data_IF_033810691490
#
_entry.id   IF_033810691490
#
_cell.length_a   1.000
_cell.length_b   1.000
_cell.length_c   1.000
_cell.angle_alpha   90.00
_cell.angle_beta   90.00
_cell.angle_gamma   90.00
#
_symmetry.space_group_name_H-M   'P 1'
#
loop_
_entity.id
_entity.type
_entity.pdbx_description
1 polymer ?
#
# COMPACT_ATOMS: atom_id res chain seq x y z
N UNK A 1 -8.48 25.21 -16.34
CA UNK A 1 -8.54 24.09 -16.44
C UNK A 1 -7.13 23.51 -16.37
N UNK A 2 -6.91 23.44 -15.60
CA UNK A 2 -5.54 22.48 -15.23
C UNK A 2 -4.94 21.55 -15.91
N UNK A 3 -3.50 21.37 -16.47
CA UNK A 3 -2.99 20.51 -17.79
C UNK A 3 -3.25 19.09 -17.36
N UNK A 4 -3.61 18.06 -17.84
CA UNK A 4 -3.78 16.86 -17.89
C UNK A 4 -2.42 16.23 -18.08
N UNK A 5 -2.13 14.70 -17.54
CA UNK A 5 -0.84 13.89 -17.54
C UNK A 5 -1.22 13.30 -19.18
N UNK A 6 -0.23 12.87 -19.70
CA UNK A 6 -0.01 12.21 -20.63
C UNK A 6 0.32 10.89 -20.63
N UNK A 7 1.44 10.66 -19.95
CA UNK A 7 2.47 9.71 -19.54
C UNK A 7 2.13 9.72 -17.66
N UNK A 8 2.34 8.78 -17.09
CA UNK A 8 3.08 8.65 -15.64
C UNK A 8 4.62 7.73 -16.00
N UNK A 9 5.29 8.44 -15.14
CA UNK A 9 6.78 7.57 -14.94
C UNK A 9 6.89 7.00 -13.51
N UNK A 10 8.09 6.90 -12.94
CA UNK A 10 8.39 6.38 -11.78
C UNK A 10 7.68 6.41 -10.81
N UNK A 11 8.05 5.56 -9.56
CA UNK A 11 7.42 5.42 -8.03
C UNK A 11 8.63 6.24 -7.54
N UNK A 12 7.34 6.88 -6.79
CA UNK A 12 8.46 8.24 -5.69
C UNK A 12 7.64 8.04 -4.65
N UNK A 13 8.28 8.63 -3.28
CA UNK A 13 8.01 8.64 -2.00
C UNK A 13 6.85 7.88 -1.62
N UNK A 14 7.26 6.49 -1.24
CA UNK A 14 6.45 5.30 -0.98
C UNK A 14 6.52 5.69 1.31
N UNK A 15 5.37 5.80 1.19
CA UNK A 15 5.20 6.28 3.17
C UNK A 15 4.29 4.79 3.22
N UNK A 16 4.10 4.82 4.74
CA UNK A 16 3.07 3.61 5.00
C UNK A 16 2.49 4.31 6.92
N UNK A 17 1.32 3.99 6.73
CA UNK A 17 0.88 4.13 8.10
C UNK A 17 0.38 2.87 9.05
N UNK A 18 0.89 2.69 10.00
CA UNK A 18 0.05 1.25 11.12
C UNK A 18 -1.37 1.61 10.92
N UNK A 19 -2.42 0.47 11.10
CA UNK A 19 -3.61 0.85 11.72
C UNK A 19 -3.51 0.57 13.51
N UNK A 20 -3.88 1.36 14.13
CA UNK A 20 -3.82 1.15 15.39
C UNK A 20 -4.81 0.77 16.10
N UNK A 21 -6.07 1.05 15.39
CA UNK A 21 -7.46 0.43 16.14
C UNK A 21 -8.51 0.89 14.80
N UNK A 22 -9.07 -0.08 15.25
CA UNK A 22 -10.78 -0.38 14.64
C UNK A 22 -12.29 0.27 15.31
N UNK A 23 -12.28 1.57 14.98
CA UNK A 23 -13.56 0.91 16.17
C UNK A 23 -15.27 0.01 15.67
N UNK A 24 -15.78 0.35 16.31
CA UNK A 24 -16.98 -0.59 16.16
C UNK A 24 -17.84 -0.59 15.07
N UNK A 25 -18.09 0.34 14.16
CA UNK A 25 -18.65 0.50 12.76
C UNK A 25 -17.22 0.29 11.73
N UNK A 26 -16.27 0.28 11.95
CA UNK A 26 -14.96 -0.17 11.13
C UNK A 26 -14.47 0.85 10.46
N UNK A 27 -14.66 2.09 11.21
CA UNK A 27 -13.56 3.13 11.06
C UNK A 27 -12.18 2.57 11.67
N UNK A 28 -11.14 3.25 10.92
CA UNK A 28 -9.59 2.44 11.08
C UNK A 28 -9.32 4.12 11.70
N UNK A 29 -8.35 3.94 12.75
CA UNK A 29 -7.57 5.21 13.22
C UNK A 29 -5.88 4.56 12.63
N UNK A 30 -5.40 5.44 12.08
CA UNK A 30 -4.29 5.29 11.28
C UNK A 30 -2.72 6.25 12.61
N UNK A 31 -1.59 5.37 12.36
CA UNK A 31 -0.56 5.78 13.98
C UNK A 31 0.48 7.10 12.75
N UNK A 32 1.56 7.11 13.06
CA UNK A 32 2.15 8.27 12.55
C UNK A 32 2.61 7.32 10.85
N UNK A 33 2.88 8.33 10.08
CA UNK A 33 3.26 8.25 8.66
C UNK A 33 4.78 8.23 8.67
N UNK A 34 5.27 7.20 8.07
CA UNK A 34 6.38 6.66 8.05
C UNK A 34 7.16 6.85 6.74
N UNK A 35 7.86 7.23 6.28
CA UNK A 35 9.14 7.04 5.06
C UNK A 35 9.46 5.83 4.47
N UNK A 36 9.08 4.67 3.44
CA UNK A 36 10.05 4.00 3.19
C UNK A 36 10.63 3.96 1.81
N UNK A 37 12.27 4.46 2.31
CA UNK A 37 13.28 4.69 1.38
C UNK A 37 13.54 2.89 0.75
N UNK A 38 14.15 3.26 -0.38
CA UNK A 38 14.52 2.61 -1.51
C UNK A 38 13.39 1.88 -1.86
N UNK A 39 12.12 1.90 -2.41
CA UNK A 39 11.19 1.62 -2.75
C UNK A 39 11.80 1.74 -4.83
N UNK A 40 11.82 0.50 -5.70
CA UNK A 40 12.00 0.60 -6.89
C UNK A 40 10.92 0.14 -7.41
N UNK A 41 9.63 -0.92 -7.32
CA UNK A 41 8.89 -0.75 -7.64
C UNK A 41 7.97 -1.21 -7.19
N UNK A 42 6.70 -1.17 -7.73
CA UNK A 42 5.49 -1.13 -7.32
C UNK A 42 4.55 -2.02 -8.34
N UNK A 43 3.73 -3.12 -8.21
CA UNK A 43 3.20 -3.90 -8.88
C UNK A 43 1.32 -4.14 -8.01
N UNK A 44 0.14 -3.67 -9.05
CA UNK A 44 -0.97 -3.58 -8.18
C UNK A 44 -2.15 -4.56 -8.95
N UNK A 45 -1.98 -5.59 -8.64
CA UNK A 45 -2.77 -6.59 -9.47
C UNK A 45 -4.49 -6.67 -8.93
N UNK A 46 -5.77 -6.06 -10.05
CA UNK A 46 -6.74 -6.52 -9.40
C UNK A 46 -7.04 -7.98 -9.14
N UNK A 47 -8.01 -7.62 -8.12
CA UNK A 47 -8.67 -8.93 -7.77
C UNK A 47 -10.39 -8.82 -7.38
N UNK A 48 -11.04 -10.00 -7.62
CA UNK A 48 -12.47 -10.11 -7.82
C UNK A 48 -12.64 -11.21 -8.53
N UNK A 49 -13.71 -11.43 -7.76
CA UNK A 49 -14.33 -12.34 -8.81
C UNK A 49 -15.82 -12.26 -9.58
N UNK A 50 -15.26 -12.50 -11.08
CA UNK A 50 -16.10 -12.70 -12.28
C UNK A 50 -17.51 -13.88 -12.68
N UNK A 51 -18.22 -13.29 -12.16
CA UNK A 51 -19.92 -14.35 -12.47
C UNK A 51 -20.48 -13.89 -13.99
N UNK A 52 -20.98 -15.33 -13.91
CA UNK A 52 -21.62 -14.99 -15.57
C UNK A 52 -22.70 -16.23 -15.16
N UNK A 53 -24.25 -15.18 -15.39
CA UNK A 53 -25.16 -16.21 -15.91
C UNK A 53 -25.42 -16.43 -17.17
N UNK A 54 -25.12 -17.32 -17.79
CA UNK A 54 -25.38 -17.92 -19.52
C UNK A 54 -27.36 -18.26 -19.51
N UNK A 55 -27.80 -17.65 -20.62
CA UNK A 55 -28.86 -17.99 -20.97
C UNK A 55 -29.00 -17.48 -22.84
N UNK A 56 -29.98 -18.19 -23.54
CA UNK A 56 -29.57 -18.12 -24.77
C UNK A 56 -28.83 -18.10 -25.89
N UNK A 57 -27.90 -19.24 -25.05
CA UNK A 57 -26.39 -19.72 -25.14
C UNK A 57 -25.38 -18.19 -25.78
N UNK A 58 -25.62 -17.11 -24.79
CA UNK A 58 -24.85 -15.65 -24.50
C UNK A 58 -24.98 -15.52 -22.88
N UNK A 59 -23.79 -14.86 -22.57
CA UNK A 59 -23.36 -14.38 -20.92
C UNK A 59 -24.47 -13.23 -21.14
N UNK A 60 -25.67 -13.73 -20.61
CA UNK A 60 -27.13 -12.61 -20.59
C UNK A 60 -26.53 -11.77 -19.33
N UNK A 61 -25.94 -11.96 -18.09
CA UNK A 61 -25.75 -10.85 -17.25
C UNK A 61 -23.91 -11.82 -16.61
N UNK A 62 -23.19 -10.32 -16.23
CA UNK A 62 -22.07 -10.50 -15.90
C UNK A 62 -21.77 -9.44 -14.62
N UNK A 63 -21.51 -10.19 -13.51
CA UNK A 63 -20.99 -9.49 -12.27
C UNK A 63 -19.39 -9.89 -12.06
N UNK A 64 -18.67 -8.81 -11.58
CA UNK A 64 -17.59 -8.65 -10.77
C UNK A 64 -17.27 -7.74 -10.06
N UNK A 65 -17.07 -8.52 -8.75
CA UNK A 65 -17.06 -8.12 -7.44
C UNK A 65 -15.39 -7.14 -7.33
N UNK A 66 -15.22 -6.24 -6.62
CA UNK A 66 -13.91 -5.40 -6.34
C UNK A 66 -13.62 -5.83 -5.00
N UNK A 67 -12.45 -7.08 -4.42
CA UNK A 67 -11.98 -7.56 -3.63
C UNK A 67 -10.62 -6.36 -3.20
N UNK A 68 -10.15 -5.66 -4.00
CA UNK A 68 -8.93 -4.70 -3.77
C UNK A 68 -8.05 -5.27 -5.29
N UNK A 69 -6.79 -5.28 -4.38
CA UNK A 69 -5.41 -5.34 -5.17
C UNK A 69 -4.69 -6.63 -4.84
N UNK A 70 -4.22 -7.23 -5.28
CA UNK A 70 -2.27 -7.72 -4.83
C UNK A 70 -1.74 -6.85 -5.54
N UNK A 71 -0.79 -6.97 -4.29
CA UNK A 71 0.55 -5.74 -4.58
C UNK A 71 1.96 -6.06 -4.07
N UNK A 72 3.33 -6.27 -5.05
CA UNK A 72 4.14 -6.73 -5.05
C UNK A 72 4.95 -5.11 -5.21
N UNK A 73 5.41 -4.79 -3.86
CA UNK A 73 6.80 -3.87 -3.04
C UNK A 73 8.34 -4.39 -3.33
N UNK A 74 8.75 -3.97 -4.23
CA UNK A 74 10.05 -4.48 -3.97
C UNK A 74 10.80 -2.92 -3.28
N UNK A 75 11.90 -3.23 -2.20
CA UNK A 75 12.69 -2.15 -1.56
C UNK A 75 14.03 -2.87 -1.40
N UNK A 76 14.73 -2.10 -1.15
CA UNK A 76 16.29 -1.98 -1.03
C UNK A 76 16.48 -2.73 0.15
N UNK A 77 15.66 -2.05 1.34
CA UNK A 77 15.28 -2.51 2.60
C UNK A 77 14.10 -2.10 3.34
N UNK A 78 13.69 -2.92 3.90
CA UNK A 78 12.61 -2.84 5.03
C UNK A 78 13.39 -1.92 6.19
N UNK A 79 12.21 -0.70 6.44
CA UNK A 79 12.58 -0.51 8.36
C UNK A 79 12.52 -1.27 9.39
N UNK A 80 13.32 -1.07 9.93
CA UNK A 80 13.36 -1.70 11.45
C UNK A 80 11.75 -1.39 11.75
N UNK A 81 11.31 -0.05 11.86
CA UNK A 81 9.75 0.39 12.31
C UNK A 81 8.83 -0.14 11.52
N UNK A 82 8.67 -0.75 10.06
CA UNK A 82 7.83 -1.72 9.66
C UNK A 82 8.12 -3.01 10.37
N UNK A 83 9.25 -3.80 10.19
CA UNK A 83 9.04 -5.06 10.80
C UNK A 83 8.60 -5.08 12.16
N UNK A 84 8.40 -3.91 12.96
CA UNK A 84 8.48 -4.43 14.24
C UNK A 84 6.80 -3.71 14.32
N UNK A 85 6.25 -2.41 13.68
CA UNK A 85 4.70 -1.99 13.72
C UNK A 85 3.69 -2.67 13.00
N UNK A 86 4.02 -2.96 11.88
CA UNK A 86 3.46 -3.45 10.47
C UNK A 86 3.59 -5.20 10.86
N UNK A 87 4.32 -6.05 10.87
CA UNK A 87 5.02 -7.30 10.93
C UNK A 87 5.05 -7.81 12.47
N UNK A 88 5.00 -7.40 13.24
CA UNK A 88 5.04 -7.35 14.46
C UNK A 88 5.66 -8.32 14.97
N UNK A 89 7.08 -7.90 14.72
CA UNK A 89 8.57 -8.46 15.17
C UNK A 89 9.03 -7.98 16.19
N UNK A 90 9.22 -8.73 17.24
CA UNK A 90 9.54 -8.04 18.46
C UNK A 90 11.22 -7.22 18.81
N UNK A 91 11.50 -6.05 19.27
CA UNK A 91 12.94 -5.88 19.52
C UNK A 91 12.93 -6.34 20.65
N UNK A 92 14.17 -6.89 21.08
CA UNK A 92 14.27 -6.98 22.12
C UNK A 92 15.44 -6.23 22.69
N UNK A 93 15.45 -5.62 23.77
CA UNK A 93 16.30 -3.88 23.61
C UNK A 93 17.14 -4.36 24.82
N UNK A 94 17.36 -5.74 25.20
CA UNK A 94 18.68 -5.66 26.22
C UNK A 94 20.25 -6.30 25.30
N UNK A 95 19.55 -7.38 24.03
CA UNK A 95 20.38 -7.70 23.29
C UNK A 95 20.56 -6.99 21.62
N UNK A 96 19.51 -5.77 21.36
CA UNK A 96 19.45 -5.28 20.45
C UNK A 96 18.88 -6.22 19.40
N UNK A 97 18.11 -7.02 19.42
CA UNK A 97 18.22 -8.33 18.21
C UNK A 97 16.48 -8.32 17.72
N UNK A 98 15.80 -7.95 16.58
CA UNK A 98 14.55 -8.50 15.90
C UNK A 98 14.59 -9.98 16.14
N UNK A 99 13.40 -10.36 16.79
CA UNK A 99 12.70 -12.18 16.97
C UNK A 99 11.60 -12.11 15.77
N UNK A 100 11.29 -12.81 14.81
CA UNK A 100 10.43 -13.27 14.04
C UNK A 100 9.19 -14.27 15.07
N UNK A 101 8.36 -14.17 15.92
CA UNK A 101 7.63 -14.99 16.73
C UNK A 101 6.61 -15.77 15.77
N UNK A 102 6.35 -16.71 15.42
CA UNK A 102 5.00 -17.30 14.91
C UNK A 102 3.72 -16.74 15.37
N UNK A 103 3.78 -16.63 16.60
CA UNK A 103 2.56 -16.09 17.30
C UNK A 103 2.51 -14.55 17.00
N UNK A 104 3.34 -13.61 16.53
CA UNK A 104 3.12 -12.44 16.41
C UNK A 104 1.89 -12.17 15.78
N UNK A 105 1.46 -10.96 15.71
CA UNK A 105 -0.04 -10.34 14.81
C UNK A 105 0.41 -9.49 14.16
N UNK A 106 0.50 -9.46 12.98
CA UNK A 106 0.52 -8.12 11.90
C UNK A 106 -0.77 -7.06 12.46
N UNK A 107 -0.39 -6.13 11.85
CA UNK A 107 -1.24 -5.10 11.99
C UNK A 107 -1.29 -4.39 10.45
N UNK A 108 -2.92 -4.41 10.19
CA UNK A 108 -2.73 -3.66 8.68
C UNK A 108 -2.46 -2.50 8.66
N UNK A 109 -1.92 -1.48 7.45
CA UNK A 109 -1.68 -0.63 7.12
C UNK A 109 -2.32 0.25 6.28
N UNK A 110 -2.12 1.42 5.96
CA UNK A 110 -1.98 2.18 4.60
C UNK A 110 -0.86 2.51 3.72
N UNK A 111 -0.47 2.29 3.37
CA UNK A 111 0.24 2.60 2.11
C UNK A 111 0.41 3.45 0.78
N UNK A 112 0.64 4.80 0.73
CA UNK A 112 0.56 6.20 0.08
C UNK A 112 2.16 5.92 -0.82
N UNK A 113 1.88 6.65 -1.77
CA UNK A 113 3.17 6.79 -2.69
C UNK A 113 2.47 7.58 -3.70
N UNK A 114 3.33 8.64 -4.84
CA UNK A 114 3.31 9.27 -6.10
C UNK A 114 3.92 8.35 -6.82
N UNK A 115 3.14 8.68 -8.20
CA UNK A 115 3.57 8.42 -9.34
C UNK A 115 3.85 9.52 -9.78
N UNK A 116 5.01 9.65 -10.68
CA UNK A 116 5.64 10.64 -11.43
C UNK A 116 4.48 10.93 -13.26
N UNK A 117 4.18 12.31 -13.19
CA UNK A 117 3.77 12.83 -14.62
C UNK A 117 4.70 13.18 -15.49
N UNK A 118 4.00 13.99 -16.62
CA UNK A 118 4.60 14.65 -17.32
C UNK A 118 4.07 16.12 -17.25
N UNK A 119 3.50 16.25 -16.19
CA UNK A 119 2.88 17.42 -15.97
C UNK A 119 2.66 17.66 -14.20
N UNK A 120 1.94 16.56 -13.56
CA UNK A 120 1.64 16.41 -12.31
C UNK A 120 1.83 15.19 -11.81
N UNK A 121 2.92 15.08 -10.75
CA UNK A 121 2.23 14.04 -9.96
C UNK A 121 0.78 13.46 -9.30
N UNK A 122 0.80 12.15 -9.38
CA UNK A 122 -0.62 11.57 -9.01
C UNK A 122 -0.26 10.77 -7.50
N UNK A 123 -0.49 11.68 -6.28
CA UNK A 123 -0.52 10.91 -5.32
C UNK A 123 -1.27 10.10 -5.00
N UNK A 124 -1.26 8.45 -4.53
CA UNK A 124 -2.09 7.51 -4.02
C UNK A 124 -2.41 6.96 -2.75
N UNK A 125 -3.08 6.33 -2.13
CA UNK A 125 -3.05 6.17 -1.04
C UNK A 125 -4.35 4.24 -1.33
N UNK A 126 -3.59 3.70 -0.91
CA UNK A 126 -4.06 2.39 -0.02
C UNK A 126 -4.09 2.12 1.28
N UNK A 127 -5.42 2.14 1.45
CA UNK A 127 -6.11 1.92 3.44
C UNK A 127 -5.66 0.96 4.47
N UNK A 128 -6.37 -0.69 3.47
CA UNK A 128 -6.22 -1.69 4.39
C UNK A 128 -5.79 -2.59 3.98
N UNK A 129 -4.31 -2.36 3.75
CA UNK A 129 -3.06 -3.23 3.22
C UNK A 129 -2.65 -4.17 4.51
N UNK A 130 -2.50 -5.84 3.95
CA UNK A 130 -2.26 -6.67 4.92
C UNK A 130 -0.84 -6.83 4.48
N UNK A 131 0.59 -7.10 4.98
CA UNK A 131 1.54 -7.78 4.17
C UNK A 131 1.97 -8.86 4.38
N UNK A 132 2.05 -9.96 3.70
CA UNK A 132 3.16 -11.39 3.63
C UNK A 132 4.25 -11.12 4.36
N UNK A 133 4.66 -12.40 4.97
CA UNK A 133 6.34 -12.49 5.50
C UNK A 133 7.12 -12.04 4.08
N UNK A 134 7.91 -10.86 4.12
CA UNK A 134 9.13 -10.96 3.20
C UNK A 134 9.79 -11.96 3.11
N UNK A 135 10.00 -12.42 1.75
CA UNK A 135 11.13 -13.27 1.63
C UNK A 135 12.54 -12.44 1.37
N UNK A 136 13.06 -13.03 2.70
CA UNK A 136 14.74 -12.36 2.32
C UNK A 136 15.40 -13.60 1.26
N UNK A 137 16.28 -12.95 0.63
CA UNK A 137 17.53 -13.29 0.19
C UNK A 137 18.65 -12.64 -0.26
N UNK A 138 19.19 -13.17 -0.45
CA UNK A 138 20.67 -12.30 -0.85
C UNK A 138 21.74 -12.92 -2.02
N UNK A 139 21.83 -12.24 -3.20
CA UNK A 139 22.74 -12.66 -3.83
C UNK A 139 24.42 -12.23 -3.58
N UNK A 140 25.37 -13.39 -3.90
CA UNK A 140 26.78 -12.46 -4.09
C UNK A 140 26.73 -11.14 -4.87
N UNK A 141 27.73 -10.24 -4.37
CA UNK A 141 27.13 -9.01 -4.80
C UNK A 141 27.80 -9.40 -6.43
N UNK A 142 27.56 -8.68 -7.55
CA UNK A 142 28.49 -8.94 -8.62
C UNK A 142 27.90 -7.21 -9.24
N UNK A 143 29.61 -6.68 -9.28
CA UNK A 143 29.17 -5.40 -9.76
C UNK A 143 28.44 -4.05 -8.78
N UNK A 144 26.88 -3.71 -9.27
CA UNK A 144 26.29 -2.72 -8.87
C UNK A 144 25.08 -3.03 -8.56
N UNK A 145 24.92 -5.16 -8.78
CA UNK A 145 23.63 -4.90 -7.78
C UNK A 145 23.43 -4.81 -6.71
N UNK A 146 22.13 -4.44 -6.51
CA UNK A 146 21.52 -4.30 -4.87
C UNK A 146 20.31 -5.09 -4.76
N UNK A 147 20.33 -6.03 -3.71
CA UNK A 147 19.55 -6.96 -3.11
C UNK A 147 18.41 -6.24 -2.69
N UNK A 148 17.06 -6.66 -3.05
CA UNK A 148 15.47 -6.38 -3.22
C UNK A 148 15.20 -6.91 -2.20
N UNK A 149 14.37 -6.47 -1.40
CA UNK A 149 13.29 -7.68 0.04
C UNK A 149 11.81 -7.11 -1.18
N UNK A 150 10.95 -8.55 -1.60
CA UNK A 150 10.05 -8.52 -1.94
C UNK A 150 8.59 -8.60 -0.81
N UNK A 151 7.82 -7.54 -0.88
CA UNK A 151 6.90 -7.02 -0.10
C UNK A 151 5.62 -7.56 -0.94
N UNK A 152 4.74 -8.76 -0.63
CA UNK A 152 4.12 -9.02 -0.99
C UNK A 152 2.62 -8.71 -0.19
N UNK A 153 1.91 -8.31 -0.44
CA UNK A 153 0.48 -7.77 0.15
C UNK A 153 -0.85 -7.97 -0.46
N UNK A 154 -1.87 -7.53 0.57
CA UNK A 154 -3.42 -7.49 0.00
C UNK A 154 -3.70 -6.08 0.62
N UNK A 155 -4.47 -5.20 -0.79
CA UNK A 155 -5.08 -3.99 -0.36
C UNK A 155 -6.10 -4.15 -0.61
N UNK A 156 -7.17 -4.46 0.40
CA UNK A 156 -8.79 -4.81 0.29
C UNK A 156 -9.64 -3.42 0.66
N UNK A 157 -10.80 -3.72 0.38
CA UNK A 157 -11.66 -2.50 0.79
C UNK A 157 -11.93 -2.48 2.47
N UNK A 158 -11.83 -1.16 2.53
CA UNK A 158 -11.85 -0.50 4.07
C UNK A 158 -13.06 -1.06 4.79
N UNK A 159 -12.91 -1.71 5.96
CA UNK A 159 -14.44 -2.11 6.71
C UNK A 159 -15.44 -0.66 6.67
N UNK A 160 -15.15 -0.17 6.71
CA UNK A 160 -16.67 1.34 7.26
C UNK A 160 -16.90 1.39 5.65
N UNK A 161 -16.11 2.10 5.07
CA UNK A 161 -17.19 2.47 3.25
C UNK A 161 -16.28 1.83 2.40
N UNK A 162 -15.65 0.27 2.33
CA UNK A 162 -15.59 -0.10 1.33
C UNK A 162 -14.58 0.18 0.36
N UNK A 163 -14.14 1.64 0.56
CA UNK A 163 -12.59 2.16 -0.13
C UNK A 163 -11.32 1.40 -0.27
N UNK A 164 -11.14 0.95 -1.71
CA UNK A 164 -9.60 0.22 -1.83
C UNK A 164 -8.53 1.32 -1.66
N UNK A 165 -8.69 2.46 -2.57
CA UNK A 165 -7.99 3.46 -2.79
C UNK A 165 -8.43 4.64 -3.52
N UNK A 166 -7.83 5.94 -2.79
CA UNK A 166 -7.50 7.18 -3.62
C UNK A 166 -6.67 7.57 -3.98
N UNK A 167 -6.86 8.97 -4.96
CA UNK A 167 -6.14 9.36 -6.05
C UNK A 167 -6.07 10.85 -6.09
N UNK A 168 -5.04 11.49 -6.26
CA UNK A 168 -5.50 12.84 -6.37
C UNK A 168 -5.60 13.09 -8.05
N UNK A 169 -6.77 13.99 -8.56
CA UNK A 169 -6.77 15.02 -9.76
C UNK A 169 -6.03 15.72 -10.07
N UNK A 170 -5.74 16.31 -11.13
CA UNK A 170 -4.65 17.80 -11.23
C UNK A 170 -5.71 18.49 -11.05
N UNK A 171 -6.87 18.87 -10.45
CA UNK A 171 -8.20 19.97 -9.89
C UNK A 171 -7.96 19.56 -7.96
N UNK A 172 -6.90 18.64 -7.84
CA UNK A 172 -7.07 18.48 -6.30
C UNK A 172 -5.92 19.60 -5.93
N UNK A 173 -6.79 20.25 -4.43
CA UNK A 173 -5.98 21.66 -4.27
C UNK A 173 -4.40 21.29 -4.04
N UNK A 174 -3.51 22.14 -3.40
CA UNK A 174 -2.43 22.37 -2.88
C UNK A 174 -2.01 21.82 -1.68
N UNK A 175 -2.78 22.59 -0.62
CA UNK A 175 -3.01 21.94 0.68
C UNK A 175 -3.51 20.43 0.96
N UNK A 176 -3.79 20.21 -0.38
CA UNK A 176 -4.18 18.66 -0.05
C UNK A 176 -3.05 17.62 -0.19
N UNK A 177 -2.92 17.92 -1.17
CA UNK A 177 -1.01 17.81 -2.19
C UNK A 177 0.10 17.54 -0.99
N UNK A 178 0.35 18.74 -0.11
CA UNK A 178 0.98 18.86 1.06
C UNK A 178 0.92 18.08 1.87
N UNK A 179 -0.37 17.75 2.38
CA UNK A 179 -0.51 16.98 3.45
C UNK A 179 -0.84 15.60 3.50
N UNK A 180 -0.73 15.19 1.90
CA UNK A 180 -0.68 13.76 1.52
C UNK A 180 0.11 12.74 2.38
N UNK A 181 0.89 13.26 2.52
CA UNK A 181 2.02 12.42 3.17
C UNK A 181 2.44 12.92 4.49
N UNK A 182 1.59 13.49 5.49
CA UNK A 182 1.94 14.12 6.71
C UNK A 182 0.77 13.22 7.72
N UNK A 183 -0.35 12.38 6.93
CA UNK A 183 -1.70 11.80 7.31
C UNK A 183 -2.09 10.97 6.46
N UNK A 184 -2.38 9.98 6.81
CA UNK A 184 -3.21 9.39 5.90
C UNK A 184 -4.54 10.30 5.57
N UNK A 185 -4.83 9.89 4.33
CA UNK A 185 -5.78 11.40 3.58
C UNK A 185 -7.53 10.65 3.98
N UNK A 186 -7.69 11.54 4.52
CA UNK A 186 -9.24 11.66 4.67
C UNK A 186 -9.97 12.51 3.87
N UNK A 187 -11.07 12.37 2.92
CA UNK A 187 -11.76 14.14 3.05
C UNK A 187 -12.39 14.78 4.07
N UNK A 188 -12.52 15.83 4.27
CA UNK A 188 -13.02 16.48 5.61
C UNK A 188 -14.97 15.91 5.06
N UNK A 189 -15.65 15.69 5.91
CA UNK A 189 -17.01 15.21 5.86
C UNK A 189 -17.78 16.93 5.43
#
# INVERSE_FOLDING_TARGET
>A
MAEKNKVTFGLQDVHWAEVTSEGAAGALTYGTVERLRGAAELTLEPTGDKGSYKADNINFYTSESNDGYEGTLKVALLSQEFLTRVLGEQLDVTTNTISEIASSKKKNFALMFRFEGDKKETLHVLYYCYASRPTVGSKTKSGSDINEVELTFTASPRPLDKIVRRRTTEETSDEIRENWFKSVFEPAA
#
